data_IF_170599899077
#
_entry.id   IF_170599899077
#
_cell.length_a   1.000
_cell.length_b   1.000
_cell.length_c   1.000
_cell.angle_alpha   90.00
_cell.angle_beta   90.00
_cell.angle_gamma   90.00
#
_symmetry.space_group_name_H-M   'P 1'
#
loop_
_entity.id
_entity.type
_entity.pdbx_description
1 polymer ?
#
# COMPACT_ATOMS: atom_id res chain seq x y z
N UNK A 1 12.75 23.59 -72.46
CA UNK A 1 13.22 22.29 -71.89
C UNK A 1 13.07 22.41 -70.87
N UNK A 2 11.71 21.95 -70.10
CA UNK A 2 11.88 21.32 -68.78
C UNK A 2 12.04 20.37 -67.98
N UNK A 3 12.95 20.10 -67.19
CA UNK A 3 13.04 19.07 -66.45
C UNK A 3 12.09 18.99 -65.67
N UNK A 4 11.22 17.24 -65.49
CA UNK A 4 10.54 17.00 -64.35
C UNK A 4 11.36 16.49 -62.89
N UNK A 5 11.94 16.37 -62.39
CA UNK A 5 12.49 16.01 -61.52
C UNK A 5 12.22 16.20 -59.96
N UNK A 6 11.65 17.51 -59.78
CA UNK A 6 11.07 17.78 -58.38
C UNK A 6 9.85 16.83 -57.95
N UNK A 7 8.75 16.68 -58.31
CA UNK A 7 7.49 16.39 -58.19
C UNK A 7 7.80 15.09 -57.25
N UNK A 8 8.33 13.88 -57.52
CA UNK A 8 8.70 12.57 -56.62
C UNK A 8 9.21 12.60 -55.26
N UNK A 9 10.06 13.97 -54.80
CA UNK A 9 10.52 13.27 -53.30
C UNK A 9 9.25 13.98 -52.11
N UNK A 10 8.40 14.83 -52.78
CA UNK A 10 7.67 15.03 -52.08
C UNK A 10 6.54 14.52 -51.60
N UNK A 11 6.21 13.14 -52.30
CA UNK A 11 4.82 12.18 -52.25
C UNK A 11 5.32 10.76 -51.61
N UNK A 12 6.77 10.64 -51.57
CA UNK A 12 7.42 9.73 -50.33
C UNK A 12 7.35 10.30 -49.12
N UNK A 13 7.57 11.68 -48.67
CA UNK A 13 8.13 12.03 -47.76
C UNK A 13 6.51 12.15 -46.84
N UNK A 14 5.11 12.10 -47.53
CA UNK A 14 4.37 12.01 -46.99
C UNK A 14 3.35 10.93 -46.21
N UNK A 15 3.74 9.38 -47.27
CA UNK A 15 3.63 8.42 -47.17
C UNK A 15 4.14 7.60 -45.75
N UNK A 16 5.37 7.89 -45.38
CA UNK A 16 6.35 8.03 -43.61
C UNK A 16 5.73 8.66 -42.78
N UNK A 17 4.73 9.76 -42.94
CA UNK A 17 4.18 10.42 -41.82
C UNK A 17 2.80 10.01 -41.41
N UNK A 18 2.02 9.17 -42.46
CA UNK A 18 0.94 8.41 -41.73
C UNK A 18 1.21 6.78 -41.17
N UNK A 19 2.10 6.11 -41.53
CA UNK A 19 2.50 5.07 -41.10
C UNK A 19 2.75 5.17 -39.20
N UNK A 20 2.89 6.20 -39.04
CA UNK A 20 3.10 6.40 -37.62
C UNK A 20 2.07 6.46 -36.26
N UNK A 21 0.78 5.98 -36.87
CA UNK A 21 -0.24 5.67 -35.63
C UNK A 21 -0.52 4.21 -35.71
N UNK A 22 0.52 3.77 -34.82
CA UNK A 22 0.33 2.17 -34.32
C UNK A 22 -0.98 2.43 -33.16
N UNK A 23 -2.35 1.73 -33.98
CA UNK A 23 -3.05 1.31 -32.91
C UNK A 23 -2.41 0.95 -31.40
N UNK A 24 -2.62 1.12 -30.44
CA UNK A 24 -2.32 0.63 -29.15
C UNK A 24 -2.44 -0.76 -28.89
N UNK A 25 -1.84 -1.76 -28.83
CA UNK A 25 -2.05 -3.00 -28.43
C UNK A 25 -3.31 -3.23 -27.47
N UNK A 26 -4.48 -4.49 -27.96
CA UNK A 26 -5.44 -4.65 -26.98
C UNK A 26 -5.22 -5.23 -25.35
N UNK A 27 -6.16 -4.84 -24.45
CA UNK A 27 -5.61 -5.14 -23.35
C UNK A 27 -5.12 -6.90 -23.08
N UNK A 28 -5.75 -7.23 -23.40
CA UNK A 28 -5.21 -8.66 -23.78
C UNK A 28 -3.81 -9.25 -24.09
N UNK A 29 -3.25 -8.42 -25.21
CA UNK A 29 -1.67 -8.25 -25.42
C UNK A 29 -1.41 -7.56 -24.35
N UNK A 30 -1.35 -6.63 -23.96
CA UNK A 30 -0.79 -5.60 -23.14
C UNK A 30 -0.48 -6.25 -21.65
N UNK A 31 -1.51 -7.18 -21.52
CA UNK A 31 -1.28 -8.20 -20.49
C UNK A 31 -0.14 -8.82 -20.49
N UNK A 32 -0.29 -9.99 -22.03
CA UNK A 32 0.74 -10.85 -22.04
C UNK A 32 2.14 -9.99 -22.49
N UNK A 33 2.38 -8.97 -23.01
CA UNK A 33 3.63 -7.94 -22.79
C UNK A 33 3.87 -7.97 -21.48
N UNK A 34 3.06 -7.42 -20.32
CA UNK A 34 3.42 -7.27 -19.20
C UNK A 34 4.01 -8.45 -18.28
N UNK A 35 3.02 -9.93 -18.18
CA UNK A 35 3.72 -10.84 -18.09
C UNK A 35 5.58 -11.55 -18.42
N UNK A 36 5.30 -11.20 -19.75
CA UNK A 36 6.39 -11.36 -20.25
C UNK A 36 7.51 -10.80 -19.58
N UNK A 37 7.28 -9.45 -19.69
CA UNK A 37 8.24 -8.66 -19.14
C UNK A 37 8.19 -8.82 -17.48
N UNK A 38 7.60 -9.17 -17.35
CA UNK A 38 8.06 -9.45 -15.82
C UNK A 38 8.66 -11.19 -15.34
N UNK A 39 7.98 -11.87 -16.05
CA UNK A 39 9.58 -12.93 -16.26
C UNK A 39 10.09 -13.12 -17.14
N UNK A 40 10.79 -11.95 -17.88
CA UNK A 40 12.24 -11.49 -17.86
C UNK A 40 13.29 -11.11 -17.34
N UNK A 41 12.14 -9.78 -17.11
CA UNK A 41 13.24 -8.53 -15.87
C UNK A 41 13.25 -8.81 -14.68
N UNK A 42 12.78 -9.40 -14.02
CA UNK A 42 12.89 -9.86 -12.56
C UNK A 42 12.92 -11.19 -12.05
N UNK A 43 14.19 -11.34 -11.08
CA UNK A 43 14.10 -12.58 -10.25
C UNK A 43 14.58 -12.26 -9.05
N UNK A 44 14.19 -13.65 -8.73
CA UNK A 44 14.57 -13.72 -6.98
C UNK A 44 15.99 -12.92 -6.45
N UNK A 45 16.09 -12.26 -5.47
CA UNK A 45 17.75 -12.14 -4.98
C UNK A 45 17.20 -11.32 -3.74
N UNK A 46 18.41 -11.81 -3.35
CA UNK A 46 18.31 -12.04 -1.79
C UNK A 46 17.45 -11.95 -0.74
N UNK A 47 16.40 -11.56 0.22
CA UNK A 47 15.16 -11.94 1.10
C UNK A 47 14.37 -11.24 -0.23
N UNK A 48 14.05 -10.80 -1.01
CA UNK A 48 13.36 -10.11 -2.37
C UNK A 48 13.12 -11.43 -3.28
N UNK A 49 11.41 -11.93 -3.50
CA UNK A 49 11.00 -12.99 -3.97
C UNK A 49 10.02 -12.03 -5.18
N UNK A 50 10.19 -12.58 -6.39
CA UNK A 50 9.56 -11.92 -7.49
C UNK A 50 7.65 -12.42 -6.92
N UNK A 51 7.47 -13.36 -6.17
CA UNK A 51 6.06 -13.25 -5.51
C UNK A 51 5.18 -12.43 -5.36
N UNK A 52 6.06 -10.90 -4.83
CA UNK A 52 6.00 -9.78 -4.36
C UNK A 52 5.50 -9.25 -5.19
N UNK A 53 5.26 -9.44 -6.81
CA UNK A 53 4.38 -9.11 -7.53
C UNK A 53 3.14 -9.47 -7.98
N UNK A 54 2.84 -10.53 -7.15
CA UNK A 54 1.79 -11.74 -7.48
C UNK A 54 0.67 -10.82 -7.18
N UNK A 55 -0.81 -10.25 -7.60
CA UNK A 55 -1.72 -9.96 -7.49
C UNK A 55 -3.31 -10.51 -6.52
N UNK A 56 -3.37 -10.35 -5.52
CA UNK A 56 -4.65 -10.99 -5.28
C UNK A 56 -5.49 -11.00 -5.55
N UNK A 57 -6.44 -11.99 -5.01
CA UNK A 57 -7.86 -11.46 -5.64
C UNK A 57 -8.67 -9.84 -5.71
N UNK A 58 -8.56 -9.58 -3.96
CA UNK A 58 -9.03 -8.24 -3.65
C UNK A 58 -8.36 -6.97 -4.48
N UNK A 59 -7.17 -7.10 -5.01
CA UNK A 59 -6.12 -6.05 -5.45
C UNK A 59 -6.59 -6.49 -6.93
N UNK A 60 -6.85 -7.59 -7.30
CA UNK A 60 -7.63 -8.11 -8.85
C UNK A 60 -8.79 -7.07 -9.20
N UNK A 61 -9.69 -7.37 -8.18
CA UNK A 61 -10.96 -6.92 -7.98
C UNK A 61 -11.22 -5.31 -8.06
N UNK A 62 -10.16 -4.50 -7.28
CA UNK A 62 -10.24 -3.01 -7.16
C UNK A 62 -9.53 -2.98 -8.42
N UNK A 63 -8.61 -3.52 -9.01
CA UNK A 63 -7.72 -2.34 -10.15
C UNK A 63 -8.69 -2.83 -11.29
N UNK A 64 -9.49 -4.02 -11.29
CA UNK A 64 -10.55 -3.95 -12.42
C UNK A 64 -11.82 -3.00 -12.36
N UNK A 65 -12.27 -2.59 -11.19
CA UNK A 65 -12.80 -2.13 -10.68
C UNK A 65 -12.44 -0.12 -11.25
N UNK A 66 -11.50 0.19 -10.86
CA UNK A 66 -10.83 1.56 -11.19
C UNK A 66 -10.59 1.75 -12.71
N UNK A 67 -9.69 0.65 -13.31
CA UNK A 67 -9.78 0.36 -14.51
C UNK A 67 -10.78 0.85 -15.62
N UNK A 68 -12.20 0.63 -15.25
CA UNK A 68 -13.81 0.64 -15.48
C UNK A 68 -14.34 2.20 -15.17
N UNK A 69 -13.21 2.56 -14.54
CA UNK A 69 -13.80 3.55 -14.00
C UNK A 69 -15.79 3.68 -13.39
N UNK A 70 -15.54 2.70 -12.15
CA UNK A 70 -16.61 2.45 -11.59
C UNK A 70 -16.04 1.71 -10.33
N UNK A 71 -17.12 2.25 -9.11
CA UNK A 71 -16.65 1.37 -8.15
C UNK A 71 -17.04 0.00 -7.54
N UNK A 72 -16.12 -0.51 -6.86
CA UNK A 72 -16.53 -1.81 -7.02
C UNK A 72 -17.82 -2.06 -6.11
N UNK A 73 -18.27 -3.18 -6.89
CA UNK A 73 -19.85 -3.71 -6.22
C UNK A 73 -20.19 -4.18 -4.82
N UNK A 74 -21.22 -3.35 -3.82
CA UNK A 74 -20.52 -3.28 -2.94
C UNK A 74 -20.83 -4.48 -2.35
N UNK A 75 -21.35 -6.00 -3.06
CA UNK A 75 -21.32 -7.12 -1.97
C UNK A 75 -20.49 -7.65 -2.30
N UNK A 76 -19.52 -7.68 -3.19
CA UNK A 76 -18.24 -8.11 -3.65
C UNK A 76 -17.10 -7.19 -2.47
N UNK A 77 -17.67 -6.20 -2.93
CA UNK A 77 -16.25 -5.44 -1.30
C UNK A 77 -16.50 -5.92 -0.19
N UNK A 78 -18.23 -6.39 0.51
CA UNK A 78 -18.36 -6.79 1.76
C UNK A 78 -17.54 -8.23 1.53
N UNK A 79 -17.75 -9.12 0.47
CA UNK A 79 -17.15 -10.01 0.72
C UNK A 79 -15.97 -10.32 0.88
N UNK A 80 -15.04 -9.79 -0.25
CA UNK A 80 -13.53 -9.49 -0.01
C UNK A 80 -13.09 -8.96 1.31
N UNK A 81 -13.86 -7.70 1.93
CA UNK A 81 -13.48 -7.35 3.41
C UNK A 81 -13.72 -8.21 4.24
N UNK A 82 -14.61 -9.06 4.80
CA UNK A 82 -14.99 -10.50 5.48
C UNK A 82 -13.88 -11.44 5.27
N UNK A 83 -13.47 -11.63 4.11
CA UNK A 83 -11.99 -12.50 3.86
C UNK A 83 -10.74 -12.14 4.53
N UNK A 84 -10.56 -10.68 4.44
CA UNK A 84 -9.55 -10.20 4.86
C UNK A 84 -9.43 -10.00 6.52
N UNK A 85 -10.89 -9.58 6.79
CA UNK A 85 -10.89 -9.81 7.80
C UNK A 85 -10.51 -11.36 8.82
N UNK A 86 -10.73 -12.15 8.04
CA UNK A 86 -10.34 -13.55 8.91
C UNK A 86 -8.78 -13.68 9.12
N UNK A 87 -8.01 -12.68 7.68
CA UNK A 87 -6.85 -13.02 7.83
C UNK A 87 -5.80 -12.23 8.92
N UNK A 88 -6.61 -11.31 9.68
CA UNK A 88 -6.05 -10.86 10.61
C UNK A 88 -5.58 -11.57 11.76
N UNK A 89 -4.18 -11.71 12.43
CA UNK A 89 -3.78 -12.31 13.01
C UNK A 89 -4.28 -11.46 14.66
N UNK A 90 -4.70 -12.16 15.38
CA UNK A 90 -4.89 -11.37 16.88
C UNK A 90 -3.92 -11.95 17.84
N UNK A 91 -3.76 -10.93 18.77
CA UNK A 91 -2.90 -11.49 20.00
C UNK A 91 -3.37 -12.49 20.77
N UNK A 92 -2.68 -13.39 20.62
CA UNK A 92 -2.66 -14.78 21.55
C UNK A 92 -2.94 -14.57 22.97
N UNK A 93 -2.14 -13.71 23.53
CA UNK A 93 -1.83 -13.49 24.83
C UNK A 93 -2.89 -11.96 25.16
N UNK A 94 -3.92 -11.32 24.30
CA UNK A 94 -5.01 -10.74 24.62
C UNK A 94 -4.12 -9.06 24.15
N UNK A 95 -2.60 -8.66 24.41
CA UNK A 95 -1.57 -7.74 25.08
C UNK A 95 -1.62 -6.98 23.02
N UNK A 96 -2.05 -5.86 23.30
CA UNK A 96 -2.09 -5.35 21.23
C UNK A 96 -1.18 -4.09 22.03
N UNK A 97 -0.77 -3.54 22.67
CA UNK A 97 0.19 -2.22 23.03
C UNK A 97 1.40 -2.78 23.48
N UNK A 98 2.58 -2.07 22.52
CA UNK A 98 3.92 -2.13 23.20
C UNK A 98 4.38 -0.80 23.79
N UNK A 99 5.67 -0.47 23.15
CA UNK A 99 6.20 0.46 23.76
C UNK A 99 6.32 1.83 22.55
N UNK A 100 5.48 3.16 22.81
CA UNK A 100 5.67 3.97 21.97
C UNK A 100 6.15 4.74 20.97
N UNK A 101 7.78 4.41 21.68
CA UNK A 101 9.01 5.57 21.75
C UNK A 101 9.50 4.41 20.21
N UNK A 102 9.32 3.18 20.46
CA UNK A 102 9.40 2.38 19.33
C UNK A 102 8.79 2.34 18.22
N UNK A 103 7.27 2.69 18.29
CA UNK A 103 6.84 2.83 17.48
C UNK A 103 6.86 4.09 16.71
N UNK A 104 7.23 4.84 17.29
CA UNK A 104 7.77 5.80 16.74
C UNK A 104 8.42 6.13 15.38
N UNK A 105 9.99 5.69 16.41
CA UNK A 105 10.72 5.04 15.28
C UNK A 105 10.87 4.13 14.12
N UNK A 106 9.43 2.95 14.19
CA UNK A 106 9.10 2.10 13.24
C UNK A 106 8.20 3.19 12.35
N UNK A 107 7.65 4.15 12.51
CA UNK A 107 6.74 4.70 11.88
C UNK A 107 7.40 5.78 10.65
N UNK A 108 8.52 6.46 11.48
CA UNK A 108 9.30 7.08 10.66
C UNK A 108 10.56 6.62 9.75
N UNK A 109 10.35 4.69 10.15
CA UNK A 109 11.85 4.18 8.79
C UNK A 109 10.73 3.43 8.11
N UNK A 110 11.36 4.12 6.88
CA UNK A 110 11.18 3.70 5.52
C UNK A 110 11.79 2.00 4.80
N UNK A 111 12.74 2.05 5.92
CA UNK A 111 14.13 0.71 6.03
C UNK A 111 13.49 -0.41 5.93
N UNK A 112 14.39 -1.61 5.24
CA UNK A 112 13.87 -3.00 4.68
C UNK A 112 12.87 -3.09 3.81
N UNK A 113 13.03 -4.74 3.34
CA UNK A 113 12.77 -5.48 2.19
C UNK A 113 13.50 -5.39 0.78
N UNK A 114 14.55 -4.83 1.08
CA UNK A 114 15.40 -4.82 -0.25
C UNK A 114 16.28 -6.08 -0.72
N UNK A 115 16.52 -5.89 -1.68
CA UNK A 115 17.74 -7.24 -2.20
C UNK A 115 18.63 -6.98 -1.61
N UNK A 116 19.22 -6.21 -0.77
CA UNK A 116 20.44 -5.98 -0.18
C UNK A 116 20.42 -6.18 1.74
N UNK A 117 18.82 -6.50 2.29
CA UNK A 117 18.92 -6.58 3.56
C UNK A 117 19.08 -7.98 3.67
N UNK A 118 19.06 -8.36 5.19
CA UNK A 118 19.17 -9.76 5.34
C UNK A 118 17.50 -10.14 6.24
N UNK A 119 17.50 -11.17 6.26
CA UNK A 119 16.39 -11.62 7.13
C UNK A 119 16.17 -11.32 8.77
N UNK A 120 17.04 -10.28 9.09
CA UNK A 120 17.19 -9.49 10.92
C UNK A 120 17.38 -8.51 10.55
N UNK A 121 17.21 -7.57 9.47
CA UNK A 121 17.01 -6.61 9.36
C UNK A 121 15.65 -5.95 9.60
N UNK A 122 15.41 -5.42 10.22
CA UNK A 122 14.28 -4.18 10.80
C UNK A 122 13.67 -3.51 10.05
N UNK A 123 12.34 -3.92 9.48
CA UNK A 123 11.86 -3.28 8.23
C UNK A 123 11.31 -1.66 9.31
N UNK A 124 10.84 -0.74 8.72
CA UNK A 124 9.88 0.06 9.20
C UNK A 124 8.50 0.21 8.70
N UNK A 125 7.66 0.91 8.94
CA UNK A 125 6.54 1.53 8.67
C UNK A 125 6.16 2.05 7.65
N UNK A 126 7.11 3.29 7.70
CA UNK A 126 6.98 4.34 6.84
C UNK A 126 5.60 5.23 6.87
N UNK A 127 5.11 5.43 8.24
CA UNK A 127 3.58 6.14 8.20
C UNK A 127 3.47 7.05 7.98
N UNK A 128 4.71 7.74 8.15
CA UNK A 128 4.92 9.67 7.85
C UNK A 128 4.82 9.78 6.88
N UNK A 129 5.06 8.95 5.45
CA UNK A 129 5.29 9.03 3.99
C UNK A 129 3.29 8.89 3.12
N UNK A 130 2.61 8.91 4.04
CA UNK A 130 1.54 8.65 4.00
C UNK A 130 0.57 9.68 4.79
N UNK A 131 0.94 9.72 6.12
CA UNK A 131 0.06 10.57 7.25
C UNK A 131 0.75 11.37 8.43
N UNK A 132 0.17 12.55 8.14
CA UNK A 132 0.56 13.02 9.55
C UNK A 132 0.30 12.20 10.45
N UNK A 133 1.32 12.87 11.53
CA UNK A 133 0.91 11.65 13.00
C UNK A 133 1.96 12.75 14.35
N UNK A 134 2.77 13.04 14.14
CA UNK A 134 2.94 14.11 15.52
C UNK A 134 2.77 15.57 14.32
N UNK A 135 2.11 16.86 15.31
CA UNK A 135 1.94 17.82 15.23
C UNK A 135 3.68 19.08 15.06
N UNK A 136 4.33 18.11 15.06
CA UNK A 136 5.74 18.72 14.85
C UNK A 136 6.65 17.97 14.01
N UNK A 137 6.15 16.79 13.23
CA UNK A 137 6.87 16.89 11.96
C UNK A 137 5.99 17.53 10.88
N UNK A 138 7.33 18.29 10.00
CA UNK A 138 6.87 18.92 8.53
C UNK A 138 7.29 18.92 7.95
N UNK A 139 7.60 17.42 7.49
CA UNK A 139 7.05 16.83 6.19
C UNK A 139 6.86 15.24 6.70
N UNK A 140 5.16 15.32 6.02
CA UNK A 140 4.62 13.88 5.84
C UNK A 140 3.74 13.96 4.34
N UNK A 141 3.14 13.16 4.53
CA UNK A 141 2.55 12.60 3.11
C UNK A 141 1.38 12.87 3.62
N UNK A 142 0.03 13.42 2.41
CA UNK A 142 -1.52 13.46 2.51
C UNK A 142 -2.38 12.39 1.79
N UNK A 143 -1.50 11.36 1.67
CA UNK A 143 -2.29 10.05 0.89
C UNK A 143 -3.16 9.48 1.58
N UNK A 144 -2.98 9.15 3.00
CA UNK A 144 -3.74 9.16 4.34
C UNK A 144 -4.34 10.17 5.08
N UNK A 145 -5.46 10.01 5.67
CA UNK A 145 -6.03 10.55 6.88
C UNK A 145 -4.58 11.66 7.91
N UNK A 146 -4.82 12.53 8.60
CA UNK A 146 -4.37 12.99 8.97
C UNK A 146 -4.39 12.17 10.58
N UNK A 147 -3.77 11.69 11.13
CA UNK A 147 -3.44 10.95 12.60
C UNK A 147 -3.38 11.23 13.82
N UNK A 148 -2.91 13.01 13.57
CA UNK A 148 -2.56 13.45 15.10
C UNK A 148 -4.00 13.98 15.79
N UNK A 149 -3.78 13.53 17.06
CA UNK A 149 -4.71 13.31 18.18
C UNK A 149 -5.31 11.67 17.66
N UNK A 150 -5.12 10.82 17.41
CA UNK A 150 -5.73 9.61 16.82
C UNK A 150 -6.20 9.13 17.71
N UNK A 151 -5.82 8.76 19.28
CA UNK A 151 -6.66 8.35 20.32
C UNK A 151 -7.32 9.24 21.36
N UNK A 152 -7.11 10.55 21.25
CA UNK A 152 -7.42 11.23 22.23
C UNK A 152 -8.64 12.05 21.04
N UNK A 153 -8.83 11.79 20.14
CA UNK A 153 -10.03 12.08 19.20
C UNK A 153 -11.44 10.92 19.34
N UNK A 154 -10.67 9.49 19.59
CA UNK A 154 -11.58 8.66 19.90
C UNK A 154 -11.98 8.35 21.59
N UNK A 155 -11.56 9.39 21.75
CA UNK A 155 -11.80 9.48 23.52
C UNK A 155 -11.06 8.35 24.53
N UNK A 156 -9.76 7.80 23.68
CA UNK A 156 -9.00 7.02 24.59
C UNK A 156 -8.32 7.75 25.64
N UNK A 157 -8.56 7.58 26.75
CA UNK A 157 -7.58 8.05 28.02
C UNK A 157 -6.81 7.39 28.94
N UNK A 158 -7.15 6.03 28.49
CA UNK A 158 -6.46 5.05 28.97
C UNK A 158 -6.96 3.50 27.58
N UNK A 159 -5.61 3.03 27.51
CA UNK A 159 -5.81 2.12 25.81
C UNK A 159 -5.87 0.98 26.60
N UNK A 160 -5.52 0.97 27.73
CA UNK A 160 -5.66 -0.65 28.10
C UNK A 160 -7.05 -1.04 28.95
N UNK A 161 -7.66 0.06 28.84
CA UNK A 161 -9.23 -0.02 29.41
C UNK A 161 -10.52 -0.69 28.67
N UNK A 162 -11.68 -1.40 29.00
CA UNK A 162 -12.51 -1.95 28.33
C UNK A 162 -12.91 -1.07 27.49
N UNK A 163 -13.64 -0.13 27.83
CA UNK A 163 -13.85 1.21 27.49
C UNK A 163 -12.75 1.23 25.65
N UNK A 164 -11.63 1.30 25.89
CA UNK A 164 -10.71 1.76 24.37
C UNK A 164 -10.39 0.25 23.59
N UNK A 165 -11.20 -0.51 24.25
CA UNK A 165 -11.00 -1.97 23.69
C UNK A 165 -11.18 -2.10 22.43
N UNK A 166 -12.31 -1.70 21.56
CA UNK A 166 -12.85 -1.95 19.89
C UNK A 166 -11.84 -0.83 19.36
N UNK A 167 -11.74 0.14 19.78
CA UNK A 167 -10.55 1.42 19.46
C UNK A 167 -9.32 0.35 19.43
N UNK A 168 -8.88 -0.26 20.25
CA UNK A 168 -7.56 -0.91 19.72
C UNK A 168 -7.36 -1.60 19.25
N UNK A 169 -8.45 -3.16 19.28
CA UNK A 169 -8.83 -3.98 18.42
C UNK A 169 -8.86 -3.48 16.80
N UNK A 170 -9.83 -2.56 16.48
CA UNK A 170 -9.64 -1.43 15.14
C UNK A 170 -8.33 -1.49 14.87
N UNK A 171 -8.08 -0.20 15.59
CA UNK A 171 -6.33 -0.03 15.24
C UNK A 171 -5.19 -1.43 14.80
N UNK A 172 -5.45 -1.89 15.68
CA UNK A 172 -4.51 -3.64 15.29
C UNK A 172 -4.67 -3.67 13.89
N UNK A 173 -6.16 -4.01 13.83
CA UNK A 173 -6.95 -4.90 12.41
C UNK A 173 -6.72 -4.14 11.41
N UNK A 174 -6.96 -2.56 11.69
CA UNK A 174 -6.21 -1.85 10.17
C UNK A 174 -5.02 -1.85 9.99
N UNK A 175 -4.05 -1.55 10.62
CA UNK A 175 -2.75 -1.99 10.68
C UNK A 175 -2.11 -3.21 10.14
N UNK A 176 -2.72 -4.34 10.78
CA UNK A 176 -2.58 -5.30 10.27
C UNK A 176 -2.91 -5.97 8.72
N UNK A 177 -3.99 -5.61 8.29
CA UNK A 177 -4.57 -5.65 7.02
C UNK A 177 -6.02 -4.66 7.09
N UNK A 178 -5.24 -3.49 6.28
CA UNK A 178 -6.21 -2.80 6.12
C UNK A 178 -7.38 -2.68 5.20
N UNK A 179 -7.41 -4.14 4.27
CA UNK A 179 -8.63 -3.97 3.69
C UNK A 179 -9.22 -5.22 4.10
N UNK A 180 -9.20 -5.98 5.60
CA UNK A 180 -10.16 -5.69 6.03
C UNK A 180 -11.61 -5.12 6.51
N UNK A 181 -11.02 -3.78 6.01
CA UNK A 181 -11.60 -2.28 6.43
C UNK A 181 -12.23 -1.10 5.52
N UNK A 182 -11.89 -2.11 4.49
CA UNK A 182 -11.88 -0.94 3.32
C UNK A 182 -11.27 -1.75 2.07
N UNK A 183 -12.12 -2.45 1.19
CA UNK A 183 -11.26 -3.70 0.33
C UNK A 183 -10.73 -3.29 -1.05
N UNK A 184 -10.93 -1.70 -1.26
CA UNK A 184 -9.94 -0.89 -2.25
C UNK A 184 -9.02 -0.03 -1.34
N UNK A 185 -8.72 -0.01 0.06
CA UNK A 185 -7.99 0.56 0.73
C UNK A 185 -6.50 0.64 -0.37
N UNK A 186 -5.49 1.40 -0.11
CA UNK A 186 -4.35 1.58 -0.44
C UNK A 186 -2.97 1.58 0.84
N UNK A 187 -4.02 1.82 1.75
CA UNK A 187 -2.80 1.90 3.03
C UNK A 187 -2.24 0.41 3.00
N UNK A 188 -1.18 0.04 3.18
CA UNK A 188 -0.55 -1.04 3.44
C UNK A 188 -0.61 -1.99 4.24
N UNK A 189 -1.20 -3.41 3.75
CA UNK A 189 -1.39 -4.49 5.20
C UNK A 189 -0.18 -4.59 5.58
N UNK A 190 0.30 -4.14 6.18
CA UNK A 190 1.88 -4.21 7.03
C UNK A 190 1.80 -5.88 7.54
N UNK A 191 0.81 -6.20 8.72
CA UNK A 191 1.07 -7.54 9.29
C UNK A 191 0.78 -8.57 8.45
N UNK A 192 -0.24 -8.49 7.42
CA UNK A 192 -0.78 -9.52 6.80
C UNK A 192 0.44 -9.65 5.81
N UNK A 193 0.99 -8.88 5.29
CA UNK A 193 2.66 -9.02 4.07
C UNK A 193 3.86 -9.15 5.13
N UNK A 194 3.48 -9.00 6.26
CA UNK A 194 5.31 -9.52 6.89
C UNK A 194 6.32 -8.43 7.15
N UNK A 195 5.23 -7.02 6.28
CA UNK A 195 6.16 -5.93 6.44
C UNK A 195 6.57 -5.70 8.29
N UNK A 196 5.40 -5.81 8.66
CA UNK A 196 5.87 -5.66 9.95
C UNK A 196 5.50 -7.50 10.86
N UNK A 197 5.99 -7.17 12.05
CA UNK A 197 6.03 -8.68 12.83
C UNK A 197 5.09 -7.97 13.62
N UNK A 198 4.20 -9.06 15.04
CA UNK A 198 3.20 -8.52 15.99
C UNK A 198 3.80 -7.74 16.84
N UNK A 199 5.14 -7.80 17.50
CA UNK A 199 5.81 -6.80 18.09
C UNK A 199 5.93 -5.17 17.52
N UNK A 200 5.86 -5.15 16.69
CA UNK A 200 6.74 -3.97 16.04
C UNK A 200 4.42 -3.52 15.60
N UNK A 201 3.76 -4.11 15.21
CA UNK A 201 2.56 -3.41 15.38
C UNK A 201 1.72 -3.24 16.69
N UNK A 202 2.08 -3.87 17.68
CA UNK A 202 1.78 -3.27 18.85
C UNK A 202 2.51 -2.15 19.28
N UNK A 203 3.97 -1.60 19.20
CA UNK A 203 4.62 -0.97 19.11
C UNK A 203 3.89 0.65 18.28
N UNK A 204 3.05 0.28 17.03
CA UNK A 204 2.46 1.54 16.57
C UNK A 204 1.80 1.52 16.78
N UNK A 205 0.52 0.53 17.64
CA UNK A 205 -0.88 0.62 18.18
C UNK A 205 -0.46 1.68 19.04
N UNK A 206 0.52 1.22 20.07
CA UNK A 206 0.78 2.13 21.13
C UNK A 206 1.11 3.50 20.85
N UNK A 207 1.58 3.89 20.01
CA UNK A 207 2.17 4.99 19.31
C UNK A 207 0.54 6.19 19.19
N UNK A 208 0.03 5.29 18.10
CA UNK A 208 -1.73 6.03 18.00
C UNK A 208 -2.33 6.08 19.24
N UNK A 209 -2.43 5.23 20.10
CA UNK A 209 -3.61 5.19 21.45
C UNK A 209 -2.68 5.59 22.58
N UNK A 210 -1.61 5.71 22.79
CA UNK A 210 -1.10 6.39 24.21
C UNK A 210 -1.23 7.89 24.51
N UNK A 211 -1.52 8.14 25.58
CA UNK A 211 -1.81 9.34 25.65
C UNK A 211 -0.27 10.25 25.84
N UNK A 212 0.54 9.46 26.10
CA UNK A 212 2.13 10.29 26.59
C UNK A 212 2.79 10.39 24.99
N UNK A 213 1.93 9.22 24.07
CA UNK A 213 2.93 9.45 22.68
C UNK A 213 2.67 11.05 21.87
N UNK A 214 3.38 11.33 21.16
CA UNK A 214 3.79 12.90 20.35
C UNK A 214 2.64 12.74 19.39
N UNK A 215 1.88 11.61 19.13
CA UNK A 215 0.43 11.52 18.33
C UNK A 215 -0.16 12.15 18.67
N UNK A 216 -0.56 12.41 20.20
CA UNK A 216 -1.53 12.83 21.11
C UNK A 216 -1.38 13.88 21.70
N UNK A 217 -0.09 14.81 21.63
CA UNK A 217 -0.14 15.33 22.60
C UNK A 217 -0.25 16.98 21.77
#
# INVERSE_FOLDING_TARGET
MFKPTKVFFLAASAAIAVAGCASLPDGATLDQMTQSAVKVGFRDQGIVKVSVLDTDETNRACSAADVAGKPLDEDLARALEAQNLKSIRWPADGKYLGDWKEGEKLAQSGRGLTWTDDAKTPNGGNCYNCHQMDKKEISYGTIGPSLYNYGKLRGVVDPESEASKPIVQYTWGKIWNSKAYNACSNMPRAGHMGILNENQVRHIVALLLDPKSPVNQ
#
